data_IF_855591171350
#
_entry.id   IF_855591171350
#
_cell.length_a   1.000
_cell.length_b   1.000
_cell.length_c   1.000
_cell.angle_alpha   90.00
_cell.angle_beta   90.00
_cell.angle_gamma   90.00
#
_symmetry.space_group_name_H-M   'P 1'
#
loop_
_entity.id
_entity.type
_entity.pdbx_description
1 polymer ?
#
# COMPACT_ATOMS: atom_id res chain seq x y z
N UNK A 1 6.19 1.87 -17.61
CA UNK A 1 5.99 0.81 -16.47
C UNK A 1 5.16 -0.22 -17.32
N UNK A 2 5.29 -1.05 -17.18
CA UNK A 2 4.66 -2.61 -18.32
C UNK A 2 3.84 -2.70 -17.77
N UNK A 3 2.53 -2.78 -17.80
CA UNK A 3 0.72 -2.75 -17.23
C UNK A 3 0.86 -4.48 -17.61
N UNK A 4 1.55 -5.02 -18.13
CA UNK A 4 1.34 -6.88 -18.26
C UNK A 4 2.06 -7.16 -17.03
N UNK A 5 3.27 -6.65 -16.92
CA UNK A 5 4.49 -6.75 -15.99
C UNK A 5 3.41 -6.63 -14.26
N UNK A 6 3.16 -5.44 -13.99
CA UNK A 6 2.16 -5.28 -13.01
C UNK A 6 1.05 -6.50 -12.62
N UNK A 7 0.43 -7.31 -13.79
CA UNK A 7 -0.62 -7.88 -13.49
C UNK A 7 -0.25 -9.26 -13.12
N UNK A 8 0.95 -9.22 -14.57
CA UNK A 8 1.62 -10.91 -13.48
C UNK A 8 2.14 -11.17 -12.36
N UNK A 9 3.24 -9.46 -11.26
CA UNK A 9 3.24 -9.97 -10.79
C UNK A 9 2.60 -10.19 -9.35
N UNK A 10 1.27 -9.08 -9.59
CA UNK A 10 0.06 -9.24 -8.66
C UNK A 10 -0.25 -11.18 -8.55
N UNK A 11 -0.23 -12.07 -9.90
CA UNK A 11 -0.98 -13.15 -10.04
C UNK A 11 -0.31 -13.97 -9.26
N UNK A 12 1.44 -13.30 -9.26
CA UNK A 12 2.50 -14.45 -8.75
C UNK A 12 2.58 -14.29 -7.15
N UNK A 13 2.14 -13.01 -7.27
CA UNK A 13 1.92 -12.74 -5.58
C UNK A 13 1.06 -13.38 -4.64
N UNK A 14 0.17 -13.56 -5.54
CA UNK A 14 -1.41 -13.88 -5.15
C UNK A 14 -0.95 -16.20 -4.84
N UNK A 15 -0.73 -16.55 -5.87
CA UNK A 15 -0.11 -18.11 -5.60
C UNK A 15 0.41 -18.43 -4.66
N UNK A 16 1.76 -17.69 -4.12
CA UNK A 16 2.24 -17.88 -3.19
C UNK A 16 2.00 -17.66 -1.96
N UNK A 17 1.51 -16.76 -1.94
CA UNK A 17 0.62 -16.11 -0.23
C UNK A 17 -0.44 -17.03 0.13
N UNK A 18 0.20 -17.47 1.77
CA UNK A 18 -0.43 -17.88 2.45
C UNK A 18 -1.12 -17.33 3.74
N UNK A 19 -2.48 -17.17 3.82
CA UNK A 19 -3.40 -17.61 3.75
C UNK A 19 -3.84 -16.92 2.55
N UNK A 20 -4.43 -17.58 1.36
CA UNK A 20 -4.40 -17.39 0.19
C UNK A 20 -5.27 -16.11 -0.10
N UNK A 21 -5.17 -15.05 -0.88
CA UNK A 21 -5.52 -13.96 -0.46
C UNK A 21 -6.96 -13.65 -0.77
N UNK A 22 -7.58 -14.65 -1.73
CA UNK A 22 -9.17 -14.98 -1.44
C UNK A 22 -10.38 -14.98 -0.61
N UNK A 23 -9.16 -16.17 0.33
CA UNK A 23 -9.80 -16.33 1.73
C UNK A 23 -9.63 -15.14 2.76
N UNK A 24 -8.88 -14.10 2.58
CA UNK A 24 -8.36 -12.82 3.50
C UNK A 24 -9.53 -12.07 2.92
N UNK A 25 -9.87 -12.11 1.68
CA UNK A 25 -10.78 -11.07 0.80
C UNK A 25 -12.35 -11.45 1.07
N UNK A 26 -12.26 -12.88 0.79
CA UNK A 26 -13.83 -13.16 1.71
C UNK A 26 -14.39 -13.00 3.02
N UNK A 27 -13.34 -13.15 3.56
CA UNK A 27 -13.43 -12.90 5.18
C UNK A 27 -13.79 -11.44 5.30
N UNK A 28 -13.02 -10.45 4.72
CA UNK A 28 -12.91 -8.88 4.21
C UNK A 28 -14.99 -8.78 3.96
N UNK A 29 -15.12 -9.07 2.48
CA UNK A 29 -16.34 -9.09 2.45
C UNK A 29 -17.66 -9.87 2.72
N UNK A 30 -16.83 -10.72 4.15
CA UNK A 30 -18.36 -11.17 4.48
C UNK A 30 -19.05 -10.41 5.90
N UNK A 31 -17.31 -9.72 6.47
CA UNK A 31 -17.18 -8.34 7.63
C UNK A 31 -17.80 -7.47 6.82
N UNK A 32 -18.18 -7.14 5.68
CA UNK A 32 -18.79 -5.49 5.07
C UNK A 32 -20.28 -6.07 4.41
N UNK A 33 -20.70 -7.40 4.34
CA UNK A 33 -21.65 -7.99 4.11
C UNK A 33 -22.74 -7.84 5.55
N UNK A 34 -22.28 -8.14 6.45
CA UNK A 34 -22.71 -8.48 7.81
C UNK A 34 -22.79 -7.14 8.26
N UNK A 35 -22.06 -6.06 8.33
CA UNK A 35 -22.37 -4.21 8.47
C UNK A 35 -23.18 -4.06 7.83
N UNK A 36 -23.33 -4.20 6.17
CA UNK A 36 -24.36 -3.61 5.46
C UNK A 36 -25.88 -4.23 5.83
N UNK A 37 -25.53 -5.53 6.47
CA UNK A 37 -26.68 -6.36 6.65
C UNK A 37 -27.50 -5.79 7.79
N UNK A 38 -26.66 -5.64 9.01
CA UNK A 38 -27.08 -4.96 10.06
C UNK A 38 -28.17 -3.54 9.84
N UNK A 39 -27.53 -2.68 9.35
CA UNK A 39 -28.16 -1.21 8.52
C UNK A 39 -29.13 -1.58 7.75
N UNK A 40 -29.05 -2.46 7.18
CA UNK A 40 -30.14 -2.77 5.82
C UNK A 40 -32.04 -3.50 6.76
N UNK A 41 -31.23 -4.56 7.73
CA UNK A 41 -32.32 -4.48 8.43
C UNK A 41 -32.66 -3.81 9.74
N UNK A 42 -31.84 -3.12 10.03
CA UNK A 42 -32.55 -1.82 10.82
C UNK A 42 -33.48 -0.75 10.15
N UNK A 43 -33.16 -0.40 8.87
CA UNK A 43 -34.16 0.44 8.35
C UNK A 43 -35.32 -0.62 7.51
N UNK A 44 -35.37 -1.63 7.49
CA UNK A 44 -36.08 -2.26 7.37
C UNK A 44 -36.97 -2.74 8.17
N UNK A 45 -37.04 -2.57 8.94
CA UNK A 45 -37.67 -3.17 10.85
C UNK A 45 -38.33 -1.77 10.99
N UNK A 46 -37.67 -0.16 10.63
CA UNK A 46 -38.35 0.87 10.73
C UNK A 46 -39.39 0.91 9.44
N UNK A 47 -38.83 0.71 8.25
CA UNK A 47 -40.24 0.73 7.04
C UNK A 47 -41.14 -0.55 7.37
N UNK A 48 -41.21 -1.40 8.00
CA UNK A 48 -42.13 -2.62 7.92
C UNK A 48 -42.98 -1.99 9.11
N UNK A 49 -42.15 -1.53 10.26
CA UNK A 49 -42.49 -1.06 11.57
C UNK A 49 -43.58 0.27 11.65
N UNK A 50 -43.33 0.81 10.62
CA UNK A 50 -43.96 2.41 10.17
C UNK A 50 -45.31 1.81 9.53
N UNK A 51 -44.84 0.73 8.33
CA UNK A 51 -46.39 0.43 7.88
C UNK A 51 -47.50 -0.28 8.62
N UNK A 52 -47.06 -0.67 9.73
CA UNK A 52 -47.95 -1.12 10.46
C UNK A 52 -48.65 -0.12 11.21
N UNK A 53 -48.17 1.06 11.06
CA UNK A 53 -48.86 1.91 12.16
C UNK A 53 -49.65 2.65 11.04
N UNK A 54 -51.41 2.32 11.34
CA UNK A 54 -52.18 3.12 10.50
C UNK A 54 -52.47 4.69 10.71
N UNK A 55 -52.06 5.60 11.51
CA UNK A 55 -51.95 6.61 12.30
C UNK A 55 -50.41 7.52 11.75
N UNK A 56 -50.83 8.20 10.52
CA UNK A 56 -49.72 9.50 9.92
C UNK A 56 -49.23 9.52 10.63
N UNK A 57 -49.28 10.55 11.92
CA UNK A 57 -48.65 11.50 12.70
C UNK A 57 -47.95 9.93 13.55
N UNK A 58 -48.34 9.15 14.17
CA UNK A 58 -47.74 8.47 14.21
C UNK A 58 -46.59 7.33 14.34
N UNK A 59 -46.66 7.32 12.46
CA UNK A 59 -45.88 7.12 11.76
C UNK A 59 -44.57 8.01 11.67
N UNK A 60 -45.27 9.23 11.67
CA UNK A 60 -43.74 10.30 11.53
C UNK A 60 -42.80 10.40 13.22
N UNK A 61 -43.84 10.31 13.83
CA UNK A 61 -42.94 10.28 14.90
C UNK A 61 -42.20 8.79 15.28
N UNK A 62 -42.44 8.15 14.53
CA UNK A 62 -41.49 6.65 14.46
C UNK A 62 -40.07 6.59 13.43
N UNK A 63 -40.41 7.48 12.34
CA UNK A 63 -39.02 7.69 11.43
C UNK A 63 -38.45 8.94 12.13
N UNK A 64 -38.91 9.69 12.59
CA UNK A 64 -38.07 10.71 13.58
C UNK A 64 -37.40 9.96 15.22
N UNK A 65 -38.00 9.58 15.76
CA UNK A 65 -37.68 8.51 16.51
C UNK A 65 -36.58 7.88 16.19
N UNK A 66 -36.47 6.96 14.91
CA UNK A 66 -35.50 5.93 14.49
C UNK A 66 -34.47 6.97 14.10
N UNK A 67 -34.58 8.03 13.19
CA UNK A 67 -33.13 8.65 13.02
C UNK A 67 -32.30 8.76 13.77
N UNK A 68 -32.31 9.51 15.15
CA UNK A 68 -30.90 9.26 15.77
C UNK A 68 -30.10 7.97 16.10
N UNK A 69 -30.46 6.99 16.21
CA UNK A 69 -30.33 5.46 15.67
C UNK A 69 -29.46 5.34 14.87
N UNK A 70 -30.83 5.64 13.70
CA UNK A 70 -30.07 5.30 12.50
C UNK A 70 -27.97 5.77 12.13
N UNK A 71 -28.38 7.17 12.44
CA UNK A 71 -26.82 7.87 11.94
C UNK A 71 -25.87 7.44 12.77
N UNK A 72 -26.00 7.21 14.39
CA UNK A 72 -25.41 6.43 14.73
C UNK A 72 -24.97 5.20 14.27
N UNK A 73 -25.64 4.03 13.92
CA UNK A 73 -25.12 3.04 13.52
C UNK A 73 -24.39 3.57 12.40
N UNK A 74 -24.93 4.21 11.64
CA UNK A 74 -24.08 4.20 10.01
C UNK A 74 -23.15 5.05 10.49
N UNK A 75 -22.85 5.95 11.24
CA UNK A 75 -21.72 6.86 11.73
C UNK A 75 -20.31 5.40 12.16
N UNK A 76 -21.04 4.92 13.20
CA UNK A 76 -20.07 3.78 13.59
C UNK A 76 -19.90 2.46 12.67
N UNK A 77 -20.48 2.05 12.13
CA UNK A 77 -19.96 1.20 10.95
C UNK A 77 -18.97 1.75 9.90
N UNK A 78 -19.35 3.54 9.37
CA UNK A 78 -18.33 4.17 8.53
C UNK A 78 -16.90 4.24 8.91
N UNK A 79 -17.14 4.09 10.39
CA UNK A 79 -15.38 3.92 11.15
C UNK A 79 -14.79 2.50 10.98
N UNK A 80 -15.91 1.75 11.24
CA UNK A 80 -15.53 0.27 11.26
C UNK A 80 -14.97 -0.08 10.00
N UNK A 81 -15.65 0.42 8.90
CA UNK A 81 -15.14 0.06 7.43
C UNK A 81 -13.90 0.78 6.55
N UNK A 82 -13.50 2.07 6.76
CA UNK A 82 -12.82 2.80 7.09
C UNK A 82 -11.71 2.13 7.50
N UNK A 83 -11.21 1.31 8.75
CA UNK A 83 -10.25 0.91 9.17
C UNK A 83 -10.03 -0.39 9.00
N UNK A 84 -10.98 -1.29 8.09
CA UNK A 84 -11.06 -2.81 7.59
C UNK A 84 -10.47 -2.36 6.73
N UNK A 85 -10.82 -1.54 5.93
CA UNK A 85 -10.44 -1.04 4.41
C UNK A 85 -8.94 -0.67 4.41
N UNK A 86 -7.99 0.18 5.46
CA UNK A 86 -7.16 0.38 5.68
C UNK A 86 -6.16 -0.94 5.92
N UNK A 87 -6.51 -1.96 7.08
CA UNK A 87 -6.08 -3.16 6.98
C UNK A 87 -5.71 -4.00 6.24
N UNK A 88 -6.68 -4.49 4.80
CA UNK A 88 -7.09 -4.94 3.67
C UNK A 88 -5.97 -4.08 2.95
N UNK A 89 -5.84 -2.61 2.63
CA UNK A 89 -4.85 -2.26 1.97
C UNK A 89 -3.16 -2.69 2.37
N UNK A 90 -3.08 -2.69 3.84
CA UNK A 90 -1.75 -2.97 4.15
C UNK A 90 -1.49 -4.34 3.97
N UNK A 91 -2.43 -4.97 3.97
CA UNK A 91 -2.05 -6.93 4.12
C UNK A 91 -2.29 -6.87 2.59
N UNK A 92 -2.72 -6.51 1.08
CA UNK A 92 -2.02 -6.82 0.05
C UNK A 92 -0.92 -6.00 0.09
N UNK A 93 -0.47 -4.78 0.35
CA UNK A 93 0.89 -4.02 0.88
C UNK A 93 1.76 -5.51 0.86
N UNK A 94 1.39 -6.47 1.88
CA UNK A 94 2.63 -7.10 2.43
C UNK A 94 2.43 -8.31 1.62
N UNK A 95 1.05 -8.65 1.14
CA UNK A 95 1.84 -10.08 0.21
C UNK A 95 2.60 -9.42 -1.23
N UNK A 96 1.83 -8.26 -1.88
CA UNK A 96 2.95 -8.25 -2.78
C UNK A 96 4.57 -8.10 -2.26
N UNK A 97 4.82 -7.57 -1.01
CA UNK A 97 6.26 -7.27 -0.82
C UNK A 97 6.67 -9.05 -0.36
N UNK A 98 5.96 -10.04 -0.28
CA UNK A 98 6.01 -11.09 -0.13
C UNK A 98 6.50 -11.25 1.72
N UNK A 99 6.07 -10.62 2.79
CA UNK A 99 5.88 -10.18 3.74
C UNK A 99 4.77 -11.45 4.52
N UNK A 100 5.33 -11.83 5.45
CA UNK A 100 4.04 -12.93 6.69
C UNK A 100 2.97 -11.79 6.65
N UNK A 101 1.91 -12.25 6.00
CA UNK A 101 0.38 -11.86 6.08
C UNK A 101 -0.43 -12.36 6.19
N UNK A 102 -1.75 -12.08 7.11
CA UNK A 102 -2.78 -13.02 7.82
C UNK A 102 -3.73 -11.65 8.33
N UNK A 103 -4.64 -12.67 8.17
CA UNK A 103 -6.07 -12.21 8.47
C UNK A 103 -6.26 -11.23 9.78
N UNK A 104 -5.31 -11.23 10.72
CA UNK A 104 -4.78 -10.23 11.64
C UNK A 104 -4.43 -9.12 11.51
N UNK A 105 -4.24 -8.98 10.27
CA UNK A 105 -3.33 -7.52 9.43
C UNK A 105 -4.94 -6.37 9.08
N UNK A 106 -6.21 -7.08 8.99
CA UNK A 106 -7.09 -6.66 8.34
C UNK A 106 -7.53 -5.99 10.48
N UNK A 107 -7.31 -6.32 10.88
CA UNK A 107 -7.56 -5.01 12.36
C UNK A 107 -6.24 -4.76 12.78
N UNK A 108 -5.22 -4.82 12.48
CA UNK A 108 -3.65 -4.23 13.36
C UNK A 108 -3.51 -2.69 12.75
N UNK A 109 -4.62 -2.10 11.85
CA UNK A 109 -4.84 -0.55 12.09
C UNK A 109 -5.90 -0.15 12.61
N UNK A 110 -6.66 -0.94 13.67
CA UNK A 110 -7.74 -0.14 14.47
C UNK A 110 -7.41 0.44 15.15
N UNK A 111 -6.11 0.48 16.22
CA UNK A 111 -5.80 1.37 16.86
C UNK A 111 -5.63 2.90 16.31
N UNK A 112 -5.31 2.89 14.95
CA UNK A 112 -5.08 4.51 13.72
C UNK A 112 -6.49 4.67 13.62
N UNK A 113 -7.80 4.27 13.95
CA UNK A 113 -8.95 4.43 13.26
C UNK A 113 -9.36 5.61 12.73
N UNK A 114 -9.31 6.17 13.96
CA UNK A 114 -9.70 8.32 13.69
C UNK A 114 -8.56 8.89 13.06
N UNK A 115 -7.46 8.36 12.35
CA UNK A 115 -6.20 9.00 11.33
C UNK A 115 -6.73 9.27 10.37
N UNK A 116 -7.01 7.22 10.38
CA UNK A 116 -7.77 6.79 9.06
C UNK A 116 -8.49 7.34 8.56
N UNK A 117 -10.33 7.80 9.20
CA UNK A 117 -10.97 8.43 9.42
C UNK A 117 -11.14 9.93 8.42
N UNK A 118 -9.71 10.65 9.18
CA UNK A 118 -9.49 11.96 9.48
C UNK A 118 -8.63 11.88 7.75
N UNK A 119 -8.05 10.68 7.48
CA UNK A 119 -7.38 11.05 5.82
C UNK A 119 -8.74 10.61 5.13
N UNK A 120 -9.45 10.21 4.92
CA UNK A 120 -10.91 9.67 4.60
C UNK A 120 -11.56 11.22 4.15
N UNK A 121 -11.79 12.08 5.43
CA UNK A 121 -12.28 13.26 5.33
C UNK A 121 -11.55 14.25 4.62
N UNK A 122 -9.86 14.35 4.81
CA UNK A 122 -9.46 15.20 4.23
C UNK A 122 -9.30 15.10 2.71
N UNK A 123 -9.22 14.16 2.14
CA UNK A 123 -9.36 13.61 0.94
C UNK A 123 -10.58 13.41 0.17
N UNK A 124 -11.65 13.30 0.81
CA UNK A 124 -13.26 13.44 0.32
C UNK A 124 -13.49 14.93 0.56
N UNK A 125 -12.79 15.90 0.91
CA UNK A 125 -13.17 17.44 1.47
C UNK A 125 -12.38 17.50 -0.30
N UNK A 126 -10.92 17.55 -0.12
CA UNK A 126 -10.39 18.00 -1.78
C UNK A 126 -11.21 17.70 -2.66
N UNK A 127 -11.30 16.27 -2.68
CA UNK A 127 -11.52 15.47 -4.08
C UNK A 127 -13.91 16.28 -4.41
N UNK A 128 -14.68 16.05 -2.87
CA UNK A 128 -15.86 16.87 -3.41
C UNK A 128 -15.25 18.64 -4.19
N UNK A 129 -14.27 18.99 -3.58
CA UNK A 129 -14.22 20.38 -3.64
C UNK A 129 -13.68 20.87 -5.81
N UNK A 130 -12.75 19.24 -6.20
CA UNK A 130 -12.45 19.63 -7.40
C UNK A 130 -13.55 19.20 -8.72
N UNK A 131 -14.42 18.11 -7.96
CA UNK A 131 -15.63 18.04 -8.49
C UNK A 131 -16.60 18.61 -8.21
N UNK A 132 -16.98 19.90 -7.57
CA UNK A 132 -17.52 20.98 -7.41
C UNK A 132 -17.13 21.97 -8.58
N UNK A 133 -15.87 22.14 -8.90
CA UNK A 133 -15.50 22.84 -9.87
C UNK A 133 -15.37 22.10 -11.71
N UNK A 134 -15.69 20.88 -11.48
CA UNK A 134 -15.98 19.81 -12.61
C UNK A 134 -15.92 18.76 -12.54
N UNK A 135 -17.15 17.84 -13.68
CA UNK A 135 -16.79 16.21 -12.93
C UNK A 135 -15.48 15.78 -13.08
N UNK A 136 -14.35 16.14 -14.37
CA UNK A 136 -13.29 15.58 -14.65
C UNK A 136 -12.22 15.47 -13.78
N UNK A 137 -12.21 17.05 -13.42
CA UNK A 137 -10.94 17.08 -12.08
C UNK A 137 -11.58 16.36 -10.86
N UNK A 138 -12.39 16.21 -10.96
CA UNK A 138 -12.76 15.38 -9.88
C UNK A 138 -12.21 13.81 -9.45
N UNK A 139 -12.51 13.33 -10.52
CA UNK A 139 -11.70 11.88 -11.12
C UNK A 139 -10.26 12.28 -10.74
N UNK A 140 -9.63 13.26 -11.84
CA UNK A 140 -8.44 13.24 -11.53
C UNK A 140 -7.42 13.39 -10.02
N UNK A 141 -8.56 14.12 -9.13
CA UNK A 141 -8.25 14.31 -7.44
C UNK A 141 -8.35 12.59 -6.63
N UNK A 142 -9.14 12.10 -7.25
CA UNK A 142 -9.16 10.97 -6.87
C UNK A 142 -8.23 10.00 -6.69
N UNK A 143 -7.07 9.84 -8.41
CA UNK A 143 -6.36 9.36 -8.91
C UNK A 143 -4.99 9.87 -7.79
N UNK A 144 -4.99 11.10 -8.17
CA UNK A 144 -3.84 11.43 -7.22
C UNK A 144 -3.43 11.54 -5.88
N UNK A 145 -4.68 11.22 -5.05
CA UNK A 145 -4.78 11.14 -3.82
C UNK A 145 -4.81 9.44 -3.34
N UNK A 146 -4.78 8.91 -4.08
CA UNK A 146 -5.28 7.18 -4.02
C UNK A 146 -4.02 6.81 -3.19
N UNK A 147 -2.61 7.27 -3.61
CA UNK A 147 -1.31 6.44 -3.01
C UNK A 147 -1.29 7.16 -1.80
N UNK A 148 -1.67 8.15 -1.08
CA UNK A 148 -2.06 8.37 0.33
C UNK A 148 -2.69 6.77 1.23
N UNK A 149 -3.12 6.22 1.04
CA UNK A 149 -3.74 4.97 1.93
C UNK A 149 -2.40 4.18 2.21
N UNK A 150 -1.26 3.95 1.18
CA UNK A 150 -0.56 2.90 0.96
C UNK A 150 1.13 4.02 1.73
N UNK A 151 0.74 4.86 2.27
CA UNK A 151 2.18 5.86 2.74
C UNK A 151 1.73 5.62 3.87
N UNK A 152 0.60 5.67 4.45
CA UNK A 152 -0.52 6.13 5.60
C UNK A 152 0.19 4.50 6.47
N UNK A 153 -0.48 3.48 5.70
CA UNK A 153 -0.43 1.98 6.14
C UNK A 153 1.29 1.82 6.31
N UNK A 154 2.62 2.33 5.19
CA UNK A 154 3.73 1.89 6.00
C UNK A 154 4.57 2.97 6.98
N UNK A 155 3.77 3.91 6.91
CA UNK A 155 4.42 4.84 8.08
C UNK A 155 3.28 5.75 8.86
N UNK A 156 2.18 5.03 9.92
CA UNK A 156 1.25 5.29 10.78
C UNK A 156 1.53 6.40 11.51
N UNK A 157 3.01 6.97 11.78
CA UNK A 157 3.27 7.93 12.49
C UNK A 157 3.12 9.56 11.57
N UNK A 158 3.49 9.28 10.25
CA UNK A 158 3.29 10.32 9.25
C UNK A 158 2.10 11.44 9.64
N UNK A 159 1.97 12.64 9.30
CA UNK A 159 0.68 13.45 9.19
C UNK A 159 0.13 13.16 7.83
N UNK A 160 -1.19 13.25 8.39
CA UNK A 160 -2.36 13.21 7.25
C UNK A 160 -2.24 13.85 6.08
N UNK A 161 -1.43 15.29 5.87
CA UNK A 161 -1.17 16.50 4.86
C UNK A 161 0.18 15.94 4.40
N UNK A 162 1.04 15.27 5.23
CA UNK A 162 2.50 14.67 4.27
C UNK A 162 2.00 13.77 3.23
N UNK A 163 0.97 12.62 4.13
CA UNK A 163 0.76 11.67 3.09
C UNK A 163 0.10 12.05 2.21
N UNK A 164 -1.11 13.10 2.32
CA UNK A 164 -1.64 13.02 0.71
C UNK A 164 -0.77 14.39 -0.70
N UNK A 165 0.29 15.12 0.53
CA UNK A 165 1.29 15.86 -0.33
C UNK A 165 2.58 14.88 -0.77
N UNK A 166 3.16 13.44 -0.68
CA UNK A 166 3.54 12.50 -0.68
C UNK A 166 3.36 11.92 -2.01
N UNK A 167 1.78 11.48 -1.57
CA UNK A 167 0.62 10.80 -3.06
C UNK A 167 0.78 11.64 -4.43
N UNK A 168 0.48 13.28 -4.03
CA UNK A 168 0.46 13.82 -5.19
C UNK A 168 2.11 14.12 -6.10
N UNK A 169 3.08 13.92 -5.08
CA UNK A 169 4.12 14.15 -5.73
C UNK A 169 4.33 12.67 -6.58
N UNK A 170 4.73 11.56 -6.20
CA UNK A 170 4.18 10.57 -6.65
C UNK A 170 3.67 9.84 -7.92
N UNK A 171 2.23 10.82 -7.75
CA UNK A 171 1.50 10.52 -9.09
C UNK A 171 1.75 11.62 -10.06
N UNK A 172 2.54 12.33 -10.27
CA UNK A 172 3.28 13.43 -10.93
C UNK A 172 3.68 12.47 -12.33
N UNK A 173 3.48 12.56 -13.27
CA UNK A 173 3.49 12.35 -14.50
C UNK A 173 2.66 10.72 -14.67
N UNK A 174 2.10 10.24 -13.68
CA UNK A 174 1.43 8.83 -13.73
C UNK A 174 -0.47 8.58 -13.57
N UNK A 175 -0.45 9.52 -13.55
CA UNK A 175 -2.26 9.52 -13.74
C UNK A 175 -3.08 9.11 -14.59
N UNK A 176 -2.20 9.61 -15.60
CA UNK A 176 -3.34 8.70 -17.58
C UNK A 176 -2.62 7.00 -16.82
N UNK A 177 -1.64 6.61 -16.49
CA UNK A 177 -0.87 5.31 -16.28
C UNK A 177 -2.33 4.32 -15.32
N UNK A 178 -2.52 4.78 -14.50
CA UNK A 178 -3.60 4.83 -13.32
C UNK A 178 -5.14 4.60 -13.78
N UNK A 179 -5.13 5.44 -14.46
CA UNK A 179 -6.46 5.63 -15.23
C UNK A 179 -6.31 4.19 -16.07
N UNK A 180 -5.48 4.15 -17.13
CA UNK A 180 -5.59 3.07 -18.19
C UNK A 180 -5.45 1.03 -17.37
N UNK A 181 -4.69 2.08 -16.43
CA UNK A 181 -4.76 0.45 -15.70
C UNK A 181 -6.18 -0.09 -15.39
N UNK A 182 -7.01 1.15 -14.42
CA UNK A 182 -8.40 1.02 -14.06
C UNK A 182 -8.88 0.45 -15.37
N UNK A 183 -9.12 1.40 -16.57
CA UNK A 183 -9.97 1.00 -17.77
C UNK A 183 -9.96 -0.90 -17.79
N UNK A 184 -8.85 -1.23 -17.78
CA UNK A 184 -8.38 -2.58 -18.34
C UNK A 184 -8.89 -3.50 -17.27
N UNK A 185 -9.22 -3.29 -16.28
CA UNK A 185 -9.94 -3.95 -15.06
C UNK A 185 -11.78 -4.12 -15.24
N UNK A 186 -12.44 -3.19 -16.12
CA UNK A 186 -13.69 -2.61 -16.27
C UNK A 186 -14.43 -3.71 -16.67
N UNK A 187 -13.66 -4.58 -17.44
CA UNK A 187 -14.27 -5.95 -18.64
C UNK A 187 -14.73 -6.57 -17.04
N UNK A 188 -13.83 -7.13 -15.99
CA UNK A 188 -13.73 -7.63 -14.98
C UNK A 188 -15.02 -7.04 -13.75
N UNK A 189 -15.21 -5.94 -13.51
CA UNK A 189 -16.12 -5.33 -13.30
C UNK A 189 -17.69 -5.31 -13.63
N UNK A 190 -17.21 -5.79 -14.76
CA UNK A 190 -18.64 -6.00 -15.65
C UNK A 190 -19.15 -7.38 -15.57
N UNK A 191 -18.28 -8.21 -15.42
CA UNK A 191 -18.08 -9.72 -15.49
C UNK A 191 -18.65 -9.97 -13.92
N UNK A 192 -18.04 -9.35 -12.94
CA UNK A 192 -18.87 -9.25 -11.51
C UNK A 192 -19.73 -9.21 -11.42
N UNK A 193 -20.65 -8.38 -12.43
CA UNK A 193 -21.96 -7.54 -11.99
C UNK A 193 -22.82 -9.13 -12.52
N UNK A 194 -22.67 -9.43 -13.83
CA UNK A 194 -23.06 -10.13 -14.80
C UNK A 194 -23.12 -11.89 -13.77
N UNK A 195 -22.55 -11.93 -12.96
CA UNK A 195 -21.56 -13.28 -12.38
C UNK A 195 -22.64 -12.75 -10.50
N UNK A 196 -23.36 -11.76 -10.64
CA UNK A 196 -24.44 -11.86 -9.13
C UNK A 196 -22.89 -11.62 -8.13
N UNK A 197 -21.41 -11.03 -8.27
CA UNK A 197 -20.51 -10.54 -7.47
C UNK A 197 -19.55 -12.04 -7.32
N UNK A 198 -19.97 -12.94 -7.89
CA UNK A 198 -18.90 -14.57 -7.57
C UNK A 198 -17.64 -14.24 -8.33
N UNK A 199 -17.66 -13.63 -9.70
CA UNK A 199 -16.25 -13.01 -9.99
C UNK A 199 -15.63 -12.18 -9.03
N UNK A 200 -15.95 -11.34 -8.76
CA UNK A 200 -15.50 -10.76 -8.16
C UNK A 200 -14.55 -11.02 -6.13
N UNK A 201 -14.73 -12.10 -6.46
CA UNK A 201 -14.44 -12.57 -5.49
C UNK A 201 -12.44 -13.20 -5.73
N UNK A 202 -12.56 -13.32 -6.83
CA UNK A 202 -11.33 -13.71 -7.32
C UNK A 202 -10.25 -11.93 -8.01
N UNK A 203 -11.33 -11.15 -8.62
CA UNK A 203 -11.20 -10.22 -9.61
C UNK A 203 -10.90 -8.78 -7.97
N UNK A 204 -11.42 -8.95 -7.04
CA UNK A 204 -11.52 -7.78 -5.92
C UNK A 204 -9.50 -7.95 -5.09
N UNK A 205 -9.33 -9.38 -4.75
CA UNK A 205 -7.89 -9.22 -4.20
C UNK A 205 -7.07 -8.63 -5.15
N UNK A 206 -7.03 -9.29 -6.30
CA UNK A 206 -6.29 -9.15 -8.22
C UNK A 206 -6.36 -7.57 -8.55
N UNK A 207 -7.05 -7.06 -7.91
CA UNK A 207 -6.76 -5.21 -8.46
C UNK A 207 -6.29 -4.45 -7.28
N UNK A 208 -6.84 -5.30 -6.02
CA UNK A 208 -6.21 -4.33 -4.99
C UNK A 208 -4.55 -4.95 -5.33
N UNK A 209 -4.04 -5.93 -5.18
CA UNK A 209 -2.68 -6.45 -5.19
C UNK A 209 -1.63 -5.13 -6.54
N UNK A 210 -2.63 -5.55 -7.25
CA UNK A 210 -2.00 -5.03 -8.63
C UNK A 210 -1.85 -3.61 -8.19
N UNK A 211 -2.47 -2.96 -7.55
CA UNK A 211 -2.69 -0.94 -7.01
C UNK A 211 -1.79 -1.15 -5.91
N UNK A 212 -1.44 -2.18 -5.53
CA UNK A 212 -0.13 -1.94 -4.73
C UNK A 212 1.08 -2.40 -5.14
N UNK A 213 1.26 -3.44 -6.14
CA UNK A 213 2.05 -3.50 -7.28
C UNK A 213 2.41 -1.81 -7.93
N UNK A 214 1.38 -1.42 -8.40
CA UNK A 214 1.51 -0.19 -8.92
C UNK A 214 2.17 1.05 -7.94
N UNK A 215 1.71 1.22 -6.50
CA UNK A 215 2.97 1.63 -5.64
C UNK A 215 3.88 1.84 -5.67
N UNK A 216 4.08 0.62 -5.28
CA UNK A 216 5.70 -0.32 -5.24
C UNK A 216 6.49 0.46 -6.92
N UNK A 217 5.89 0.15 -7.57
CA UNK A 217 6.34 0.59 -9.03
C UNK A 217 6.39 2.21 -8.93
N UNK A 218 5.77 2.72 -8.16
CA UNK A 218 6.09 4.84 -8.29
C UNK A 218 7.00 4.46 -7.14
N UNK A 219 6.95 4.25 -5.84
CA UNK A 219 7.91 4.60 -4.95
C UNK A 219 9.58 3.76 -5.29
N UNK A 220 9.80 2.81 -5.97
CA UNK A 220 10.83 2.36 -6.20
C UNK A 220 11.45 2.34 -8.06
N UNK A 221 11.23 3.03 -8.40
CA UNK A 221 10.74 3.76 -9.93
C UNK A 221 11.44 2.34 -10.62
N UNK A 222 12.41 2.57 -11.89
CA UNK A 222 12.59 1.05 -12.70
C UNK A 222 12.97 0.14 -12.24
N UNK A 223 13.45 0.56 -10.95
CA UNK A 223 14.07 -0.63 -10.29
C UNK A 223 13.13 -1.99 -9.36
N UNK A 224 11.64 -1.64 -9.64
CA UNK A 224 10.67 -2.53 -9.48
C UNK A 224 10.89 -3.59 -10.56
N UNK A 225 11.38 -3.68 -11.38
CA UNK A 225 11.70 -4.92 -11.98
C UNK A 225 12.66 -5.88 -11.86
N UNK A 226 13.85 -5.55 -11.31
CA UNK A 226 14.71 -6.31 -11.02
C UNK A 226 14.51 -7.12 -9.63
N UNK A 227 13.82 -6.42 -8.61
CA UNK A 227 13.55 -6.88 -7.02
C UNK A 227 12.60 -8.34 -7.61
N UNK A 228 11.57 -7.86 -8.05
CA UNK A 228 10.30 -8.43 -8.16
C UNK A 228 10.64 -9.57 -9.87
N UNK A 229 11.17 -10.21 -9.79
CA UNK A 229 11.51 -10.81 -11.25
C UNK A 229 11.20 -12.49 -10.98
N UNK A 230 11.07 -12.61 -12.32
CA UNK A 230 10.63 -14.44 -12.79
C UNK A 230 11.97 -14.89 -12.42
N UNK A 231 12.47 -15.92 -11.61
CA UNK A 231 13.08 -16.48 -11.38
C UNK A 231 14.70 -16.56 -10.48
N UNK A 232 14.30 -17.52 -9.43
CA UNK A 232 15.84 -17.95 -8.40
C UNK A 232 15.97 -17.01 -7.23
N UNK A 233 16.36 -17.01 -6.08
CA UNK A 233 17.07 -16.92 -4.76
C UNK A 233 15.53 -15.84 -3.82
N UNK A 234 15.98 -16.63 -2.65
CA UNK A 234 15.41 -15.75 -1.60
C UNK A 234 16.71 -14.98 -1.03
N UNK A 235 16.24 -14.11 -1.02
CA UNK A 235 16.88 -12.68 -0.45
C UNK A 235 16.12 -10.97 0.03
N UNK A 236 15.73 -10.95 1.67
CA UNK A 236 16.29 -9.88 2.59
C UNK A 236 15.77 -8.26 1.80
N UNK A 237 14.74 -8.10 2.92
CA UNK A 237 14.07 -6.16 2.48
C UNK A 237 15.34 -5.67 2.96
N UNK A 238 15.93 -4.56 2.26
CA UNK A 238 16.87 -4.03 2.82
C UNK A 238 16.27 -2.57 2.06
N UNK A 239 15.50 -2.05 3.99
CA UNK A 239 14.42 -0.47 4.05
C UNK A 239 15.74 0.84 3.36
N UNK A 240 15.77 0.67 2.22
CA UNK A 240 16.13 2.29 1.77
C UNK A 240 14.90 3.41 1.66
N UNK A 241 15.14 5.06 2.93
CA UNK A 241 14.38 5.75 2.93
C UNK A 241 14.02 6.45 1.93
N UNK A 242 12.70 7.49 1.64
CA UNK A 242 12.47 8.12 0.70
C UNK A 242 13.30 9.31 0.67
N UNK A 243 14.11 9.52 -0.04
CA UNK A 243 14.45 10.51 -0.16
C UNK A 243 13.78 11.84 -1.54
N UNK A 244 13.53 12.87 -1.18
CA UNK A 244 13.03 13.71 -2.04
C UNK A 244 13.82 14.37 -2.38
N UNK A 245 14.72 14.22 -4.07
CA UNK A 245 14.93 15.58 -4.91
C UNK A 245 15.20 14.32 -5.89
N UNK A 246 15.17 14.53 -7.39
CA UNK A 246 16.40 14.43 -8.40
C UNK A 246 15.31 13.56 -9.63
N UNK A 247 14.44 14.61 -10.70
CA UNK A 247 13.89 13.86 -11.65
C UNK A 247 15.16 13.96 -12.66
N UNK A 248 15.40 12.79 -13.24
CA UNK A 248 16.18 12.47 -14.45
C UNK A 248 15.39 11.69 -15.77
N UNK A 249 15.90 12.28 -16.76
CA UNK A 249 14.99 11.51 -18.20
C UNK A 249 15.68 10.41 -18.57
N UNK A 250 14.88 9.86 -19.44
CA UNK A 250 15.04 8.96 -20.55
C UNK A 250 16.63 8.41 -20.65
N UNK A 251 16.55 7.45 -21.20
CA UNK A 251 17.53 6.85 -21.67
C UNK A 251 17.62 5.41 -21.89
N UNK A 252 18.01 4.01 -23.27
CA UNK A 252 18.08 3.16 -23.41
C UNK A 252 18.26 2.03 -23.27
N UNK A 253 18.42 0.89 -23.36
CA UNK A 253 18.85 -0.46 -23.53
C UNK A 253 20.07 -0.60 -23.33
N UNK A 254 20.86 -1.24 -23.11
CA UNK A 254 22.36 -2.60 -23.87
C UNK A 254 22.27 -3.28 -22.90
N UNK A 255 22.35 -4.78 -23.61
CA UNK A 255 22.25 -6.24 -23.29
C UNK A 255 23.67 -6.20 -23.44
N UNK A 256 24.33 -7.24 -22.74
CA UNK A 256 25.34 -8.38 -22.42
C UNK A 256 26.16 -9.03 -21.54
N UNK A 257 26.23 -10.20 -21.19
CA UNK A 257 27.47 -11.05 -20.88
C UNK A 257 28.51 -10.29 -20.14
N UNK A 258 28.48 -11.57 -19.04
CA UNK A 258 29.69 -12.12 -18.56
C UNK A 258 31.08 -11.25 -18.22
N UNK A 259 31.72 -11.38 -17.36
CA UNK A 259 32.90 -11.82 -16.40
C UNK A 259 34.11 -10.45 -16.31
N UNK A 260 34.07 -11.08 -14.76
CA UNK A 260 35.76 -10.81 -13.80
C UNK A 260 36.63 -9.53 -14.48
N UNK A 261 37.48 -8.71 -13.08
CA UNK A 261 38.17 -8.94 -13.06
C UNK A 261 39.10 -7.85 -13.19
N UNK A 262 39.92 -7.13 -12.03
CA UNK A 262 41.06 -6.07 -12.07
C UNK A 262 40.45 -4.20 -11.70
N UNK A 263 40.90 -4.23 -10.66
CA UNK A 263 40.80 -2.48 -10.85
C UNK A 263 42.40 -1.43 -11.58
N UNK A 264 41.62 -0.06 -11.26
CA UNK A 264 42.79 1.14 -11.19
C UNK A 264 41.74 2.10 -11.58
N UNK A 265 42.27 3.25 -10.27
CA UNK A 265 42.00 4.65 -10.52
C UNK A 265 42.83 5.37 -10.91
N UNK A 266 42.84 6.17 -12.05
CA UNK A 266 41.78 7.53 -11.32
C UNK A 266 41.90 8.92 -12.28
N UNK A 267 41.11 9.73 -12.39
CA UNK A 267 41.09 11.17 -12.85
C UNK A 267 40.69 11.84 -11.78
N UNK A 268 40.89 12.61 -11.13
CA UNK A 268 39.98 13.76 -10.16
C UNK A 268 39.63 14.85 -10.87
N UNK A 269 38.55 15.01 -10.00
CA UNK A 269 38.11 16.31 -9.99
C UNK A 269 38.76 17.73 -9.47
N UNK A 270 38.47 18.96 -10.00
CA UNK A 270 38.81 19.88 -8.75
C UNK A 270 37.70 20.28 -8.27
N UNK A 271 36.53 19.92 -7.64
CA UNK A 271 35.45 21.13 -6.74
C UNK A 271 35.02 19.79 -5.72
N UNK A 272 35.66 18.90 -5.14
CA UNK A 272 35.26 17.84 -3.85
C UNK A 272 36.51 18.22 -2.72
N UNK A 273 36.02 18.56 -1.59
CA UNK A 273 36.60 18.48 -0.29
C UNK A 273 35.64 17.78 0.71
N UNK A 274 36.25 16.67 1.45
CA UNK A 274 36.99 15.94 1.73
C UNK A 274 36.82 15.02 2.71
N UNK A 275 37.24 13.39 2.55
CA UNK A 275 36.89 12.44 3.49
C UNK A 275 37.79 11.53 2.70
N UNK A 276 39.16 11.31 2.73
CA UNK A 276 39.91 10.37 2.21
C UNK A 276 40.88 9.20 3.67
N UNK A 277 40.19 7.74 2.67
CA UNK A 277 40.41 6.31 4.06
C UNK A 277 42.07 5.91 3.26
N UNK A 278 42.79 5.71 3.98
CA UNK A 278 43.55 4.48 4.10
C UNK A 278 45.55 4.97 3.19
N UNK A 279 45.86 5.30 4.67
CA UNK A 279 47.75 5.40 4.39
C UNK A 279 48.15 4.17 5.25
N UNK A 280 48.62 3.05 4.56
CA UNK A 280 49.46 2.45 5.33
C UNK A 280 50.61 1.89 4.46
N UNK A 281 51.86 1.83 5.05
CA UNK A 281 53.07 1.39 5.55
C UNK A 281 54.55 2.19 5.25
N UNK A 282 55.33 1.53 6.34
CA UNK A 282 56.64 1.45 6.36
C UNK A 282 57.36 2.51 7.31
N UNK A 283 57.84 2.64 8.41
CA UNK A 283 58.61 3.19 9.74
C UNK A 283 60.00 3.58 8.87
N UNK A 284 61.16 4.22 9.54
CA UNK A 284 62.14 3.23 10.96
C UNK A 284 61.89 4.04 11.86
N UNK A 285 62.34 2.41 12.84
CA UNK A 285 62.98 2.52 14.19
C UNK A 285 63.49 3.60 15.12
N UNK A 286 62.74 2.88 16.85
CA UNK A 286 63.92 2.47 17.77
C UNK A 286 62.87 2.45 18.63
N UNK A 287 63.42 1.23 19.20
CA UNK A 287 63.35 0.93 20.75
C UNK A 287 62.42 -0.83 21.19
N UNK A 288 63.62 -1.35 21.16
CA UNK A 288 64.14 -2.34 22.39
C UNK A 288 62.70 -3.21 23.01
N UNK A 289 62.50 -4.68 22.59
CA UNK A 289 62.60 -5.90 22.90
C UNK A 289 62.11 -6.34 24.42
N UNK A 290 61.78 -7.60 24.91
CA UNK A 290 60.76 -8.03 24.62
C UNK A 290 60.19 -9.18 25.93
N UNK A 291 58.64 -9.70 26.54
CA UNK A 291 58.30 -11.23 26.85
C UNK A 291 57.01 -11.08 27.59
N UNK A 292 56.52 -12.01 27.14
CA UNK A 292 56.70 -13.32 26.88
C UNK A 292 55.07 -14.06 26.51
N UNK A 293 55.55 -15.33 25.75
CA UNK A 293 54.42 -15.90 25.25
C UNK A 293 53.75 -16.77 26.50
N UNK A 294 52.62 -17.24 26.50
CA UNK A 294 52.49 -18.42 26.58
C UNK A 294 50.74 -18.43 26.02
N UNK A 295 50.24 -19.45 24.57
CA UNK A 295 49.08 -20.10 25.06
C UNK A 295 49.13 -21.38 24.88
N UNK A 296 47.74 -21.73 25.61
CA UNK A 296 47.26 -22.92 25.36
C UNK A 296 46.48 -23.35 26.65
N UNK A 297 45.13 -23.99 25.93
CA UNK A 297 43.91 -24.57 26.44
C UNK A 297 43.90 -25.36 27.51
N UNK A 298 42.94 -25.66 28.25
CA UNK A 298 42.41 -27.02 28.63
C UNK A 298 41.22 -26.62 29.80
N UNK A 299 40.05 -27.50 29.49
CA UNK A 299 39.42 -27.46 30.79
C UNK A 299 39.87 -29.17 31.34
N UNK A 300 39.83 -29.62 32.40
CA UNK A 300 38.29 -29.51 33.02
C UNK A 300 38.55 -29.89 34.67
N UNK A 301 37.58 -29.61 35.51
CA UNK A 301 37.12 -30.19 36.47
C UNK A 301 35.80 -28.97 37.46
#
# INVERSE_FOLDING_TARGET
>A
MDRVQLKMDAKAAMQQANPHPALVSLVYMVILAAISFVISMMSGFSSAFTALVSDPDAAAAIYAGMMIPSLLLSLVSTLVTGFLQMGYTAYTLRVINRQPAGINDLFAYARYCLKIWGLNIVMGFFVFAWSLLLWVPGIVAMYRYSQAYYILAENPEKGIMDCINESKAMMYGHKMDKFVLDLSFILWFLLAGITCGLAGLYVTPYVEITNAAFYNSLKYGGSYQQQYGYGAGYGGYQQNGYQPNGYQQGGYQQNGGQQQGYGQQGFGNPYQQGYDPNYQQGGPQQGYTPDGQQNNNSNPQ
#
